data_IF_305329497356
#
_entry.id   IF_305329497356
#
_cell.length_a   1.000
_cell.length_b   1.000
_cell.length_c   1.000
_cell.angle_alpha   90.00
_cell.angle_beta   90.00
_cell.angle_gamma   90.00
#
_symmetry.space_group_name_H-M   'P 1'
#
loop_
_entity.id
_entity.type
_entity.pdbx_description
1 polymer ?
#
# COMPACT_ATOMS: atom_id res chain seq x y z
N UNK A 1 8.34 -1.14 11.30
CA UNK A 1 6.98 -1.27 11.01
C UNK A 1 6.69 -2.67 11.52
N UNK A 2 5.46 -3.48 11.36
CA UNK A 2 4.94 -4.92 11.15
C UNK A 2 5.56 -5.90 9.95
N UNK A 3 5.77 -4.63 8.62
CA UNK A 3 6.11 -5.51 7.72
C UNK A 3 7.54 -6.08 8.04
N UNK A 4 8.42 -4.68 8.41
CA UNK A 4 10.03 -5.37 8.28
C UNK A 4 10.00 -6.31 9.67
N UNK A 5 9.11 -6.63 10.56
CA UNK A 5 9.44 -7.42 11.40
C UNK A 5 9.06 -8.86 10.93
N UNK A 6 7.96 -8.70 10.35
CA UNK A 6 7.60 -10.17 9.54
C UNK A 6 8.30 -10.62 8.25
N UNK A 7 9.28 -9.61 7.80
CA UNK A 7 10.50 -10.11 6.87
C UNK A 7 11.50 -10.39 7.49
N UNK A 8 11.86 -10.04 9.33
CA UNK A 8 12.91 -10.98 10.07
C UNK A 8 12.34 -12.11 10.25
N UNK A 9 11.48 -12.21 10.72
CA UNK A 9 10.66 -13.59 10.57
C UNK A 9 10.59 -14.91 9.81
N UNK A 10 10.92 -14.42 8.53
CA UNK A 10 11.00 -14.97 7.11
C UNK A 10 9.37 -15.62 7.06
N UNK A 11 8.20 -15.24 7.40
CA UNK A 11 6.99 -15.72 7.49
C UNK A 11 6.56 -15.68 5.98
N UNK A 12 6.17 -17.20 5.79
CA UNK A 12 5.40 -16.96 4.39
C UNK A 12 4.31 -15.93 4.06
N UNK A 13 4.03 -15.30 2.79
CA UNK A 13 2.88 -14.69 2.31
C UNK A 13 1.82 -14.71 3.25
N UNK A 14 1.59 -15.95 3.91
CA UNK A 14 -0.20 -16.86 4.23
C UNK A 14 -0.02 -16.25 5.81
N UNK A 15 1.02 -16.23 6.13
CA UNK A 15 1.78 -16.33 7.79
C UNK A 15 1.37 -14.94 7.97
N UNK A 16 1.81 -13.61 7.16
CA UNK A 16 1.53 -12.71 7.12
C UNK A 16 0.69 -11.71 7.22
N UNK A 17 -0.59 -12.51 6.12
CA UNK A 17 -1.72 -11.97 6.51
C UNK A 17 -2.38 -12.72 7.87
N UNK A 18 -2.01 -13.79 8.35
CA UNK A 18 -2.65 -14.28 9.61
C UNK A 18 -2.14 -13.66 10.65
N UNK A 19 -0.88 -12.92 10.47
CA UNK A 19 -0.43 -12.09 11.63
C UNK A 19 -1.30 -10.63 11.65
N UNK A 20 -1.60 -10.31 10.51
CA UNK A 20 -1.84 -8.72 10.58
C UNK A 20 -3.26 -8.75 11.09
N UNK A 21 -4.30 -10.21 10.58
CA UNK A 21 -5.53 -9.91 10.81
C UNK A 21 -5.61 -10.10 12.27
N UNK A 22 -5.13 -10.53 13.39
CA UNK A 22 -4.96 -10.56 14.50
C UNK A 22 -5.39 -9.42 15.50
N UNK A 23 -4.58 -7.74 14.55
CA UNK A 23 -4.61 -6.41 15.15
C UNK A 23 -6.44 -6.01 15.22
N UNK A 24 -7.09 -6.84 14.10
CA UNK A 24 -8.11 -6.30 13.73
C UNK A 24 -9.10 -6.33 14.52
N UNK A 25 -10.18 -5.35 14.87
CA UNK A 25 -11.17 -5.20 15.43
C UNK A 25 -12.38 -4.46 15.00
N UNK A 26 -13.32 -4.69 15.50
CA UNK A 26 -14.84 -4.60 15.59
C UNK A 26 -15.07 -4.57 13.70
N UNK A 27 -15.00 -3.41 12.98
CA UNK A 27 -15.66 -3.53 11.13
C UNK A 27 -14.45 -4.06 10.55
N UNK A 28 -12.73 -3.91 10.83
CA UNK A 28 -12.19 -4.40 10.29
C UNK A 28 -12.08 -5.44 10.72
N UNK A 29 -12.42 -6.44 11.43
CA UNK A 29 -12.52 -8.06 11.45
C UNK A 29 -13.56 -8.89 11.04
N UNK A 30 -14.87 -8.16 11.04
CA UNK A 30 -15.94 -8.25 10.21
C UNK A 30 -15.68 -8.26 8.51
N UNK A 31 -15.14 -6.71 7.94
CA UNK A 31 -14.81 -6.88 6.60
C UNK A 31 -13.94 -8.20 6.59
N UNK A 32 -12.94 -8.07 7.35
CA UNK A 32 -12.04 -9.39 6.24
C UNK A 32 -12.65 -10.88 6.55
N UNK A 33 -13.44 -11.11 7.32
CA UNK A 33 -14.27 -12.52 7.52
C UNK A 33 -14.80 -12.64 6.51
N UNK A 34 -15.61 -11.36 5.94
CA UNK A 34 -16.62 -11.44 4.48
C UNK A 34 -15.03 -11.72 3.13
N UNK A 35 -14.05 -10.96 3.55
CA UNK A 35 -13.18 -11.06 2.17
C UNK A 35 -12.35 -12.91 2.15
N UNK A 36 -12.32 -12.61 3.46
CA UNK A 36 -11.50 -14.33 3.18
C UNK A 36 -12.72 -15.65 2.93
N UNK A 37 -13.80 -15.25 3.21
CA UNK A 37 -15.04 -16.18 2.64
C UNK A 37 -14.78 -15.98 1.26
N UNK A 38 -14.71 -14.58 0.74
CA UNK A 38 -15.08 -14.20 -1.01
C UNK A 38 -13.66 -14.96 -1.60
N UNK A 39 -12.45 -14.87 -0.89
CA UNK A 39 -11.16 -15.14 -1.51
C UNK A 39 -11.78 -16.71 -1.76
N UNK A 40 -11.74 -17.18 -0.64
CA UNK A 40 -12.05 -19.19 -0.49
C UNK A 40 -12.97 -19.54 -1.69
N UNK A 41 -14.10 -18.58 -1.71
CA UNK A 41 -15.07 -18.95 -3.21
C UNK A 41 -14.47 -18.73 -4.40
N UNK A 42 -13.63 -17.72 -5.11
CA UNK A 42 -13.20 -17.41 -5.74
C UNK A 42 -11.92 -18.00 -6.00
N UNK A 43 -11.55 -19.06 -5.01
CA UNK A 43 -9.63 -19.39 -5.72
C UNK A 43 -9.01 -18.48 -5.46
N UNK A 44 -9.37 -17.24 -4.93
CA UNK A 44 -8.12 -16.24 -4.83
C UNK A 44 -7.45 -16.41 -3.61
N UNK A 45 -6.01 -16.68 -4.25
CA UNK A 45 -4.99 -17.16 -3.00
C UNK A 45 -4.86 -16.18 -1.80
N UNK A 46 -4.83 -16.75 -0.47
CA UNK A 46 -4.68 -16.05 0.69
C UNK A 46 -2.75 -15.05 0.96
N UNK A 47 -2.66 -14.69 0.04
CA UNK A 47 -1.14 -14.34 0.35
C UNK A 47 -1.13 -13.03 0.75
N UNK A 48 -0.41 -12.25 1.25
CA UNK A 48 0.10 -10.41 1.57
C UNK A 48 -0.32 -9.63 0.48
N UNK A 49 -0.45 -10.06 -1.01
CA UNK A 49 -0.67 -9.53 -1.84
C UNK A 49 -1.31 -9.12 -1.86
N UNK A 50 -2.33 -9.84 -2.38
CA UNK A 50 -4.29 -10.03 -2.55
C UNK A 50 -4.64 -9.47 -1.49
N UNK A 51 -4.22 -9.55 0.10
CA UNK A 51 -4.74 -8.90 1.24
C UNK A 51 -4.84 -8.02 1.22
N UNK A 52 -3.09 -7.10 0.74
CA UNK A 52 -2.92 -6.11 0.99
C UNK A 52 -3.79 -4.96 0.17
N UNK A 53 -3.68 -5.21 -1.61
CA UNK A 53 -4.83 -4.97 -2.25
C UNK A 53 -5.92 -4.46 -1.90
N UNK A 54 -6.85 -5.61 -1.46
CA UNK A 54 -8.13 -5.64 -0.82
C UNK A 54 -8.35 -4.53 0.41
N UNK A 55 -6.97 -4.83 1.16
CA UNK A 55 -7.57 -3.90 2.38
C UNK A 55 -7.21 -2.24 2.04
N UNK A 56 -6.24 -2.06 0.95
CA UNK A 56 -5.78 -0.90 0.75
C UNK A 56 -7.48 -0.17 0.16
N UNK A 57 -8.06 -0.95 -1.14
CA UNK A 57 -9.25 -0.61 -1.47
C UNK A 57 -10.17 -0.67 -0.80
N UNK A 58 -10.48 -1.26 0.61
CA UNK A 58 -11.61 -1.08 1.30
C UNK A 58 -11.26 0.08 2.00
N UNK A 59 -10.03 0.04 2.93
CA UNK A 59 -9.72 1.48 3.61
C UNK A 59 -9.15 2.83 3.51
N UNK A 60 -9.11 2.90 1.70
CA UNK A 60 -8.01 3.96 1.12
C UNK A 60 -9.13 4.36 0.17
N UNK A 61 -9.30 5.59 0.54
CA UNK A 61 -11.16 6.17 -1.02
C UNK A 61 -9.75 6.63 -1.94
N UNK A 62 -10.58 6.60 -2.74
CA UNK A 62 -9.97 7.23 -4.56
C UNK A 62 -9.47 8.36 -4.12
N UNK A 63 -10.59 9.17 -3.60
CA UNK A 63 -10.56 10.66 -3.44
C UNK A 63 -8.87 10.56 -2.96
N UNK A 64 -8.65 9.80 -2.06
CA UNK A 64 -7.38 10.33 -0.98
C UNK A 64 -5.94 10.20 -2.16
N UNK A 65 -5.99 8.76 -2.57
CA UNK A 65 -5.11 8.67 -3.66
C UNK A 65 -4.99 9.36 -4.54
N UNK A 66 -6.27 10.41 -5.21
CA UNK A 66 -6.34 11.05 -6.11
C UNK A 66 -5.41 12.39 -5.86
N UNK A 67 -6.00 12.50 -4.71
CA UNK A 67 -4.94 13.79 -3.97
C UNK A 67 -3.44 13.50 -3.88
N UNK A 68 -3.14 12.37 -3.49
CA UNK A 68 -1.45 12.09 -3.06
C UNK A 68 -1.04 11.78 -4.52
N UNK A 69 -1.58 11.59 -5.39
CA UNK A 69 -1.19 11.40 -7.36
C UNK A 69 -0.94 13.39 -7.39
N UNK A 70 -1.72 14.07 -6.83
CA UNK A 70 -1.88 15.31 -7.88
C UNK A 70 -0.61 16.04 -7.04
N UNK A 71 -0.33 15.83 -5.12
CA UNK A 71 0.34 16.32 -4.08
C UNK A 71 1.54 15.82 -5.12
N UNK A 72 1.92 14.90 -5.06
CA UNK A 72 3.12 14.14 -6.22
C UNK A 72 3.52 14.62 -7.32
N UNK A 73 2.78 15.08 -8.05
CA UNK A 73 2.82 15.42 -10.01
C UNK A 73 3.46 17.06 -9.33
N UNK A 74 2.97 17.98 -8.46
CA UNK A 74 3.24 19.28 -7.96
C UNK A 74 4.58 19.34 -6.89
N UNK A 75 4.73 18.37 -6.77
CA UNK A 75 6.38 18.01 -5.41
C UNK A 75 7.64 18.61 -5.86
N UNK A 76 7.97 19.73 -5.83
CA UNK A 76 9.23 20.03 -5.70
C UNK A 76 10.28 20.90 -4.88
N UNK A 77 11.54 20.18 -4.67
CA UNK A 77 12.15 20.20 -3.36
C UNK A 77 12.28 22.09 -3.20
N UNK A 78 12.31 22.65 -4.18
CA UNK A 78 12.27 24.90 -4.01
C UNK A 78 13.32 24.80 -2.99
N UNK A 79 12.79 24.97 -1.81
CA UNK A 79 13.82 25.12 -0.55
C UNK A 79 13.77 24.32 0.61
N UNK A 80 12.94 23.12 0.48
CA UNK A 80 13.45 22.27 1.38
C UNK A 80 14.90 21.50 1.15
N UNK A 81 15.25 20.87 2.38
CA UNK A 81 16.16 19.93 2.82
C UNK A 81 16.20 18.88 1.49
N UNK A 82 16.99 18.01 0.83
CA UNK A 82 16.92 16.57 0.54
C UNK A 82 16.25 16.10 1.36
N UNK A 83 16.03 15.90 2.57
CA UNK A 83 15.87 15.07 3.37
C UNK A 83 14.24 15.43 3.58
N UNK A 84 13.91 16.64 3.66
CA UNK A 84 12.38 16.82 3.77
C UNK A 84 11.64 16.51 2.84
N UNK A 85 12.26 16.21 1.40
CA UNK A 85 12.15 16.49 -0.11
C UNK A 85 11.23 15.04 0.11
N UNK A 86 12.43 14.06 0.10
CA UNK A 86 12.99 12.43 0.13
C UNK A 86 11.25 11.74 0.80
N UNK A 87 11.60 12.56 1.88
CA UNK A 87 10.62 11.88 3.20
C UNK A 87 8.61 12.12 2.09
N UNK A 88 8.81 13.32 1.60
CA UNK A 88 7.48 13.76 1.17
C UNK A 88 7.51 13.10 0.23
N UNK A 89 8.40 12.79 -0.62
CA UNK A 89 8.11 11.95 -1.78
C UNK A 89 7.78 10.39 -1.51
N UNK A 90 8.13 10.13 -0.72
CA UNK A 90 8.12 8.11 -0.38
C UNK A 90 6.96 8.43 0.41
N UNK A 91 6.22 9.49 1.02
CA UNK A 91 5.28 9.82 1.53
C UNK A 91 4.12 9.36 0.60
N UNK A 92 4.14 10.13 -0.35
CA UNK A 92 2.72 10.43 -1.52
C UNK A 92 3.16 9.15 -2.47
N UNK A 93 3.92 8.37 -3.08
CA UNK A 93 4.39 7.77 -4.19
C UNK A 93 3.68 6.36 -3.31
N UNK A 94 3.84 6.14 -1.74
CA UNK A 94 3.21 5.25 -1.14
C UNK A 94 1.61 5.01 -1.57
N UNK A 95 0.60 6.28 -1.69
CA UNK A 95 -0.77 6.20 -1.72
C UNK A 95 -1.04 6.70 -3.27
N UNK A 96 0.07 6.57 -3.98
CA UNK A 96 -0.22 7.43 -5.18
C UNK A 96 -0.22 5.95 -6.59
N UNK A 97 0.04 4.53 -5.87
CA UNK A 97 0.55 3.69 -6.75
C UNK A 97 -0.96 2.65 -6.85
N UNK A 98 -1.58 2.51 -5.99
CA UNK A 98 -2.93 1.69 -6.35
C UNK A 98 -4.10 1.29 -7.06
N UNK A 99 -3.67 2.42 -7.90
CA UNK A 99 -5.03 2.43 -8.99
C UNK A 99 -4.67 1.73 -10.21
N UNK A 100 -3.54 0.53 -10.37
CA UNK A 100 -3.09 -0.14 -11.43
C UNK A 100 -2.24 0.42 -11.93
N UNK A 101 -1.05 -0.95 -11.42
CA UNK A 101 0.68 -0.40 -11.57
C UNK A 101 1.47 -0.33 -12.47
N UNK A 102 1.34 1.13 -12.98
CA UNK A 102 2.55 1.61 -14.33
C UNK A 102 3.03 3.23 -13.65
N UNK A 103 3.56 2.98 -12.36
CA UNK A 103 4.55 4.09 -12.32
C UNK A 103 5.97 3.72 -12.71
N UNK A 104 6.30 2.49 -13.74
CA UNK A 104 7.81 2.04 -14.24
C UNK A 104 8.76 3.11 -13.30
N UNK A 105 9.58 2.63 -12.85
CA UNK A 105 10.83 3.61 -12.11
C UNK A 105 11.29 3.84 -13.34
N UNK A 106 10.87 3.35 -14.83
CA UNK A 106 11.52 3.71 -16.08
C UNK A 106 11.00 5.60 -16.13
N UNK A 107 10.02 6.17 -15.72
CA UNK A 107 9.26 7.20 -15.63
C UNK A 107 9.83 8.49 -14.64
N UNK A 108 10.53 7.81 -13.71
CA UNK A 108 11.43 8.63 -13.01
C UNK A 108 12.47 9.05 -13.00
N UNK A 109 13.51 8.47 -14.01
CA UNK A 109 14.68 8.87 -14.65
C UNK A 109 14.49 10.15 -15.78
N UNK A 110 13.70 10.24 -16.27
CA UNK A 110 13.46 11.17 -17.57
C UNK A 110 13.24 12.78 -17.43
N UNK A 111 12.46 12.95 -15.55
CA UNK A 111 11.91 14.56 -15.63
C UNK A 111 13.11 15.36 -15.09
N UNK A 112 14.01 14.51 -14.72
CA UNK A 112 15.39 15.01 -13.83
C UNK A 112 16.63 15.39 -14.25
N UNK A 113 16.56 15.00 -15.93
CA UNK A 113 17.86 15.86 -16.60
C UNK A 113 17.22 16.85 -17.19
#
# INVERSE_FOLDING_TARGET
>A
RMEDMLEDLECTPAEKVTFATRFFRGSASNWWHGTKEYMVTNEVEINWENFSGLFMGQYVPDSFTFQMGRELSELKQGRSSVAEYTQKFNELVRFSSDANGALSERAKMNKYR
#
